data_IF_672118878923
#
_entry.id   IF_672118878923
#
_cell.length_a   1.000
_cell.length_b   1.000
_cell.length_c   1.000
_cell.angle_alpha   90.00
_cell.angle_beta   90.00
_cell.angle_gamma   90.00
#
_symmetry.space_group_name_H-M   'P 1'
#
loop_
_entity.id
_entity.type
_entity.pdbx_description
1 polymer ?
#
# COMPACT_ATOMS: atom_id res chain seq x y z
N UNK A 1 18.85 -12.39 -7.73
CA UNK A 1 18.06 -12.97 -6.50
C UNK A 1 18.24 -12.66 -5.56
N UNK A 2 16.33 -11.93 -5.30
CA UNK A 2 16.54 -11.27 -3.68
C UNK A 2 16.24 -12.44 -2.73
N UNK A 3 17.31 -12.11 -1.62
CA UNK A 3 16.63 -13.23 -0.50
C UNK A 3 17.06 -12.42 0.77
N UNK A 4 16.51 -13.14 1.79
CA UNK A 4 15.06 -13.03 1.91
C UNK A 4 14.68 -12.05 2.38
N UNK A 5 12.86 -12.49 2.16
CA UNK A 5 11.95 -10.88 2.59
C UNK A 5 11.98 -11.24 3.92
N UNK A 6 12.77 -11.49 4.67
CA UNK A 6 12.53 -11.52 6.46
C UNK A 6 14.06 -10.90 7.02
N UNK A 7 14.36 -10.30 8.45
CA UNK A 7 15.04 -10.02 9.28
C UNK A 7 15.21 -10.97 10.59
N UNK A 8 16.65 -11.52 10.52
CA UNK A 8 16.82 -12.14 11.91
C UNK A 8 17.13 -11.48 13.06
N UNK A 9 16.51 -10.84 13.65
CA UNK A 9 17.00 -10.15 15.20
C UNK A 9 17.15 -10.63 16.04
N UNK A 10 17.48 -9.61 17.06
CA UNK A 10 18.24 -10.10 18.18
C UNK A 10 17.00 -9.89 19.45
N UNK A 11 17.20 -10.12 20.72
CA UNK A 11 16.13 -10.14 21.94
C UNK A 11 16.20 -8.71 22.31
N UNK A 12 14.89 -7.68 21.91
CA UNK A 12 15.15 -6.66 22.35
C UNK A 12 14.31 -5.86 20.63
N UNK A 13 14.74 -6.70 19.61
CA UNK A 13 14.62 -5.07 18.90
C UNK A 13 13.10 -5.28 18.03
N UNK A 14 12.36 -6.43 19.12
CA UNK A 14 10.84 -6.33 18.58
C UNK A 14 10.02 -5.13 19.56
N UNK A 15 10.83 -4.97 20.54
CA UNK A 15 10.44 -3.34 21.06
C UNK A 15 10.58 -2.22 20.79
N UNK A 16 11.56 -2.03 19.87
CA UNK A 16 12.66 -1.23 19.14
C UNK A 16 10.88 -0.03 18.35
N UNK A 17 11.15 1.16 19.05
CA UNK A 17 10.33 2.16 18.00
C UNK A 17 10.84 3.01 17.19
N UNK A 18 10.35 3.73 16.26
CA UNK A 18 11.19 4.77 15.09
C UNK A 18 10.29 5.63 15.08
N UNK A 19 10.50 6.97 14.59
CA UNK A 19 9.87 8.15 14.89
C UNK A 19 9.88 8.23 12.78
N UNK A 20 10.71 7.13 12.22
CA UNK A 20 10.66 7.45 10.65
C UNK A 20 10.62 6.44 10.40
N UNK A 21 9.53 5.62 9.41
CA UNK A 21 9.47 4.17 9.01
C UNK A 21 11.19 3.61 8.57
N UNK A 22 11.69 2.70 8.58
CA UNK A 22 12.93 2.31 8.55
C UNK A 22 12.65 0.67 7.88
N UNK A 23 11.29 -0.04 7.62
CA UNK A 23 11.52 -0.77 7.18
C UNK A 23 10.35 -1.08 6.19
N UNK A 24 10.09 -1.67 4.90
CA UNK A 24 8.74 -1.80 4.30
C UNK A 24 7.72 -2.33 5.48
N UNK A 25 6.68 -1.80 5.61
CA UNK A 25 5.01 -2.24 6.07
C UNK A 25 4.96 -3.92 6.37
N UNK A 26 5.08 -4.62 6.92
CA UNK A 26 5.11 -5.84 7.08
C UNK A 26 5.76 -7.05 6.96
N UNK A 27 7.34 -6.07 7.21
CA UNK A 27 8.43 -7.10 6.88
C UNK A 27 8.34 -7.88 8.18
N UNK A 28 9.08 -9.29 7.94
CA UNK A 28 8.49 -10.22 8.63
C UNK A 28 10.32 -10.49 9.57
N UNK A 29 9.87 -10.26 11.07
CA UNK A 29 11.48 -10.41 11.98
C UNK A 29 10.91 -11.80 12.71
N UNK A 30 12.27 -12.66 12.52
CA UNK A 30 12.20 -13.80 13.37
C UNK A 30 13.04 -13.37 14.28
N UNK A 31 13.07 -13.92 15.86
CA UNK A 31 14.13 -13.98 16.93
C UNK A 31 14.81 -15.50 16.80
N UNK A 32 15.50 -15.50 17.78
CA UNK A 32 16.28 -17.23 17.68
C UNK A 32 15.44 -18.10 18.39
N UNK A 33 14.34 -17.34 19.18
CA UNK A 33 13.41 -18.52 19.63
C UNK A 33 12.18 -18.75 18.63
N UNK A 34 12.09 -18.27 17.38
CA UNK A 34 11.31 -18.64 16.60
C UNK A 34 9.87 -17.83 16.31
N UNK A 35 9.53 -16.85 17.22
CA UNK A 35 9.21 -15.79 17.67
C UNK A 35 9.15 -14.96 16.41
N UNK A 36 7.77 -14.58 15.86
CA UNK A 36 7.72 -14.03 14.32
C UNK A 36 6.81 -12.71 14.61
N UNK A 37 7.64 -11.47 14.28
CA UNK A 37 7.12 -10.03 14.78
C UNK A 37 7.02 -9.79 12.96
N UNK A 38 6.07 -8.69 12.65
CA UNK A 38 5.60 -7.82 11.37
C UNK A 38 5.99 -6.33 12.26
N UNK A 39 6.44 -5.68 11.31
CA UNK A 39 6.85 -3.85 11.28
C UNK A 39 5.85 -3.36 10.80
N UNK A 40 5.16 -2.34 11.78
CA UNK A 40 4.16 -2.09 11.33
C UNK A 40 3.74 -0.59 12.03
N UNK A 41 2.75 0.73 11.29
CA UNK A 41 3.00 1.73 11.57
C UNK A 41 1.73 2.32 12.76
N UNK A 42 1.68 2.50 13.43
CA UNK A 42 0.83 2.90 14.59
C UNK A 42 -0.31 4.03 13.81
N UNK A 43 -1.21 4.16 13.75
CA UNK A 43 -2.35 5.52 13.93
C UNK A 43 -2.45 6.37 15.26
N UNK A 44 -2.34 7.13 14.84
CA UNK A 44 -2.54 8.62 15.43
C UNK A 44 -2.82 8.43 16.93
N UNK A 45 -2.78 7.14 17.78
CA UNK A 45 -2.90 7.28 19.10
C UNK A 45 -1.74 6.08 19.72
N UNK A 46 -1.08 6.40 20.56
CA UNK A 46 -0.62 5.60 21.58
C UNK A 46 -1.08 4.05 21.69
N UNK A 47 -0.44 3.24 21.40
CA UNK A 47 -0.75 1.88 21.75
C UNK A 47 -0.24 1.24 23.10
N UNK A 48 -0.74 0.58 23.98
CA UNK A 48 -0.22 0.49 25.39
C UNK A 48 0.58 -0.85 25.19
N UNK A 49 1.61 -1.21 25.53
CA UNK A 49 2.47 -2.74 25.78
C UNK A 49 1.24 -3.68 26.02
N UNK A 50 0.96 -5.32 25.18
CA UNK A 50 -0.41 -5.69 25.16
C UNK A 50 -1.41 -6.04 24.84
N UNK A 51 -1.60 -4.83 24.32
CA UNK A 51 -2.92 -4.45 23.27
C UNK A 51 -3.29 -4.87 21.98
N UNK A 52 -4.46 -5.78 22.12
CA UNK A 52 -4.57 -6.31 20.98
C UNK A 52 -5.32 -4.75 19.70
N UNK A 53 -4.33 -5.52 18.50
CA UNK A 53 -4.69 -4.21 17.80
C UNK A 53 -4.87 -4.92 16.42
N UNK A 54 -5.96 -4.08 15.23
CA UNK A 54 -6.14 -4.33 14.35
C UNK A 54 -5.96 -3.40 13.34
N UNK A 55 -5.98 -3.69 11.95
CA UNK A 55 -5.78 -3.29 10.86
C UNK A 55 -6.69 -2.00 10.66
N UNK A 56 -6.19 -0.99 10.02
CA UNK A 56 -6.87 0.26 9.40
C UNK A 56 -8.23 -0.46 8.82
N UNK A 57 -9.58 0.39 8.82
CA UNK A 57 -10.37 0.41 8.49
C UNK A 57 -10.09 0.78 6.43
N UNK A 58 -10.25 0.02 5.56
CA UNK A 58 -10.10 0.26 4.05
C UNK A 58 -11.14 1.77 4.10
N UNK A 59 -10.65 2.87 2.73
CA UNK A 59 -11.45 4.05 2.76
C UNK A 59 -12.26 3.42 1.17
N UNK A 60 -13.87 3.90 1.32
CA UNK A 60 -14.68 2.86 0.47
C UNK A 60 -14.64 3.46 -0.64
N UNK A 61 -14.35 4.91 -0.73
CA UNK A 61 -14.49 5.57 -2.11
C UNK A 61 -13.28 5.53 -2.46
N UNK A 62 -11.96 5.10 -2.48
CA UNK A 62 -11.35 4.64 -3.32
C UNK A 62 -10.82 3.20 -4.33
N UNK A 63 -12.49 2.89 -4.41
CA UNK A 63 -12.70 1.86 -5.16
C UNK A 63 -12.85 2.31 -6.46
N UNK A 64 -13.07 1.38 -7.97
CA UNK A 64 -13.88 2.20 -8.91
C UNK A 64 -13.31 3.13 -9.66
N UNK A 65 -12.13 3.31 -8.93
CA UNK A 65 -11.46 4.63 -9.65
C UNK A 65 -10.73 5.03 -11.27
N UNK A 66 -10.79 5.65 -12.26
CA UNK A 66 -11.27 6.01 -13.00
C UNK A 66 -9.89 6.50 -13.41
N UNK A 67 -8.80 5.89 -14.32
CA UNK A 67 -7.35 6.00 -14.60
C UNK A 67 -6.99 6.89 -15.95
N UNK A 68 -6.11 7.47 -16.20
CA UNK A 68 -5.13 8.12 -17.58
C UNK A 68 -5.08 6.57 -17.99
N UNK A 69 -4.79 6.52 -18.94
CA UNK A 69 -3.94 5.46 -20.10
C UNK A 69 -2.68 5.29 -19.60
N UNK A 70 -2.64 4.25 -19.60
CA UNK A 70 -1.14 3.88 -19.12
C UNK A 70 -0.71 2.58 -20.32
N UNK A 71 0.94 2.43 -20.72
CA UNK A 71 1.78 1.66 -21.37
C UNK A 71 1.73 0.27 -20.68
N UNK A 72 1.85 -1.40 -21.29
CA UNK A 72 2.23 -1.97 -20.62
C UNK A 72 3.76 -1.54 -20.60
N UNK A 73 4.35 -2.47 -18.86
CA UNK A 73 5.39 -1.77 -18.62
C UNK A 73 5.84 -0.31 -17.88
N UNK A 74 5.00 0.69 -18.23
CA UNK A 74 4.91 1.64 -17.18
C UNK A 74 4.65 1.19 -15.58
N UNK A 75 5.70 2.14 -14.73
CA UNK A 75 5.52 2.04 -13.36
C UNK A 75 5.16 2.91 -12.59
N UNK A 76 4.02 3.95 -13.36
CA UNK A 76 3.61 4.71 -13.27
C UNK A 76 2.30 4.57 -13.59
N UNK A 77 1.03 5.30 -12.66
CA UNK A 77 -0.16 5.55 -12.61
C UNK A 77 -1.14 6.59 -12.70
N UNK A 78 -1.84 7.31 -13.48
CA UNK A 78 -2.35 8.16 -13.04
C UNK A 78 -3.42 8.33 -12.76
N UNK A 79 -4.09 8.38 -11.31
CA UNK A 79 -5.62 8.11 -10.80
C UNK A 79 -6.40 9.87 -11.72
N UNK A 80 -7.73 9.52 -12.30
CA UNK A 80 -8.65 10.80 -12.96
C UNK A 80 -10.09 10.39 -12.03
N UNK A 81 -10.50 11.58 -11.70
CA UNK A 81 -11.71 12.24 -10.91
C UNK A 81 -11.13 12.90 -10.14
N UNK A 82 -12.12 13.23 -9.05
CA UNK A 82 -12.24 14.30 -8.20
C UNK A 82 -12.02 13.52 -6.86
N UNK A 83 -10.60 13.22 -6.19
CA UNK A 83 -9.97 12.40 -5.32
C UNK A 83 -9.20 13.27 -4.03
N UNK A 84 -9.45 12.58 -2.80
CA UNK A 84 -8.63 13.23 -1.57
C UNK A 84 -8.09 12.19 -1.11
N UNK A 85 -6.59 12.41 -1.34
CA UNK A 85 -5.36 11.53 -1.29
C UNK A 85 -4.61 12.21 -0.76
N UNK A 86 -4.16 11.44 0.63
CA UNK A 86 -2.46 12.22 1.18
C UNK A 86 -1.49 11.78 0.63
N UNK A 87 -0.26 12.48 0.58
CA UNK A 87 0.57 12.01 0.32
C UNK A 87 1.35 10.52 0.99
N UNK A 88 1.61 9.38 0.04
CA UNK A 88 1.94 8.14 0.67
C UNK A 88 0.85 7.41 1.29
N UNK A 89 -0.20 7.79 1.20
CA UNK A 89 -1.15 7.20 1.69
C UNK A 89 -1.33 5.88 1.80
N UNK A 90 -0.95 5.70 0.44
CA UNK A 90 -0.89 4.09 -0.04
C UNK A 90 0.32 3.69 -0.63
N UNK A 91 1.11 3.88 -0.20
CA UNK A 91 2.52 3.05 0.34
C UNK A 91 2.86 1.90 0.96
N UNK A 92 3.55 1.31 0.15
CA UNK A 92 3.22 -0.34 0.38
C UNK A 92 1.72 -1.18 0.72
N UNK A 93 0.92 -0.50 0.09
CA UNK A 93 -0.21 -1.29 -0.41
C UNK A 93 -0.44 -1.59 -1.45
N UNK A 94 -1.34 -1.34 -2.33
CA UNK A 94 -1.98 -2.37 -3.44
C UNK A 94 -2.78 -1.54 -4.14
N UNK A 95 -2.39 -1.41 -5.47
CA UNK A 95 -3.90 -1.05 -6.96
C UNK A 95 -4.21 -2.51 -7.47
N UNK A 96 -5.46 -2.74 -7.09
CA UNK A 96 -6.00 -3.65 -8.09
C UNK A 96 -6.86 -3.31 -9.32
N UNK A 97 -6.72 -4.03 -10.56
CA UNK A 97 -7.50 -3.71 -12.08
C UNK A 97 -9.25 -4.18 -11.11
N UNK A 98 -9.71 -3.57 -11.57
CA UNK A 98 -11.67 -3.92 -10.68
C UNK A 98 -12.16 -4.73 -12.33
N UNK A 99 -12.12 -3.61 -13.37
CA UNK A 99 -12.59 -3.89 -14.60
C UNK A 99 -11.56 -3.31 -15.43
N UNK A 100 -12.28 -3.54 -16.79
CA UNK A 100 -12.17 -3.21 -18.52
C UNK A 100 -10.45 -3.76 -18.86
N UNK A 101 -9.78 -3.18 -20.07
CA UNK A 101 -8.92 -3.44 -20.70
C UNK A 101 -7.29 -4.00 -19.93
N UNK A 102 -7.36 -3.56 -19.12
CA UNK A 102 -6.07 -3.90 -18.16
C UNK A 102 -5.88 -5.36 -17.44
N UNK A 103 -7.00 -6.27 -18.09
CA UNK A 103 -6.79 -7.44 -17.16
C UNK A 103 -7.71 -7.46 -15.95
N UNK A 104 -8.84 -7.86 -15.36
CA UNK A 104 -9.39 -7.62 -14.13
C UNK A 104 -8.58 -8.25 -13.19
N UNK A 105 -8.97 -8.23 -11.64
CA UNK A 105 -7.54 -9.39 -11.13
C UNK A 105 -6.59 -8.89 -11.01
N UNK A 106 -5.91 -8.57 -11.72
CA UNK A 106 -4.32 -8.23 -11.39
C UNK A 106 -4.24 -7.29 -10.46
N UNK A 107 -2.85 -7.52 -9.82
CA UNK A 107 -2.67 -6.54 -8.29
C UNK A 107 -1.02 -6.12 -8.67
N UNK A 108 -1.28 -4.90 -8.14
CA UNK A 108 0.21 -4.22 -8.21
C UNK A 108 0.42 -3.73 -6.78
N UNK A 109 2.15 -3.90 -6.44
CA UNK A 109 2.33 -3.14 -5.47
C UNK A 109 2.24 -1.52 -5.49
N UNK A 110 2.41 -0.64 -4.53
CA UNK A 110 2.33 1.19 -4.73
C UNK A 110 3.71 0.97 -3.70
N UNK A 111 4.61 1.63 -4.67
CA UNK A 111 5.73 2.49 -3.79
C UNK A 111 5.42 3.55 -3.09
N UNK A 112 4.78 4.32 -3.80
CA UNK A 112 4.42 5.87 -3.39
C UNK A 112 3.01 6.18 -4.16
N UNK A 113 2.56 7.25 -3.67
CA UNK A 113 1.41 8.15 -3.99
C UNK A 113 1.82 10.02 -4.02
N UNK A 114 1.27 10.53 -4.87
CA UNK A 114 1.12 12.16 -4.81
C UNK A 114 0.03 12.23 -4.01
N UNK A 115 0.33 13.49 -3.09
CA UNK A 115 -1.06 13.91 -3.05
C UNK A 115 -1.84 15.29 -3.93
N UNK A 116 -3.30 14.67 -3.69
CA UNK A 116 -4.18 15.13 -4.32
C UNK A 116 -5.80 15.69 -3.31
N UNK A 117 -5.87 16.83 -3.49
CA UNK A 117 -7.23 17.43 -2.59
C UNK A 117 -8.16 18.14 -3.40
N UNK A 118 -9.26 17.47 -3.74
CA UNK A 118 -10.24 18.04 -4.97
C UNK A 118 -10.09 18.41 -6.17
N UNK A 119 -8.90 17.51 -6.75
CA UNK A 119 -8.56 17.83 -8.13
C UNK A 119 -7.88 16.19 -8.60
N UNK A 120 -8.04 16.43 -10.38
CA UNK A 120 -7.57 15.06 -10.99
C UNK A 120 -6.09 15.23 -10.64
N UNK A 121 -5.61 13.81 -10.78
CA UNK A 121 -4.14 13.36 -10.88
C UNK A 121 -2.88 13.08 -10.13
N UNK A 122 -3.80 12.42 -9.36
CA UNK A 122 -3.18 11.20 -8.08
C UNK A 122 -2.18 10.31 -8.90
N UNK A 123 -0.81 10.80 -9.08
CA UNK A 123 -0.03 9.65 -9.56
C UNK A 123 0.57 8.80 -8.06
N UNK A 124 0.37 7.62 -8.65
CA UNK A 124 0.70 6.06 -8.43
C UNK A 124 2.00 5.55 -8.65
N UNK A 125 2.99 5.13 -7.96
CA UNK A 125 4.40 5.10 -8.43
C UNK A 125 4.12 3.54 -8.05
N UNK A 126 4.10 2.55 -9.18
CA UNK A 126 4.20 1.30 -8.40
C UNK A 126 6.24 1.08 -8.46
N UNK A 127 6.30 -0.25 -7.72
CA UNK A 127 7.17 -1.41 -7.37
C UNK A 127 8.12 -1.15 -9.18
N UNK A 128 9.42 -0.71 -8.94
CA UNK A 128 9.78 -1.13 -10.35
C UNK A 128 10.32 -2.52 -11.17
N UNK A 129 9.99 -3.15 -10.12
CA UNK A 129 9.92 -4.63 -10.62
C UNK A 129 9.10 -4.92 -11.13
N UNK A 130 7.88 -4.52 -10.60
CA UNK A 130 6.14 -4.42 -10.40
C UNK A 130 5.54 -3.68 -11.75
N UNK A 131 5.98 -3.33 -13.27
CA UNK A 131 5.20 -2.54 -14.09
C UNK A 131 4.26 -3.22 -14.54
N UNK A 132 3.32 -2.51 -15.10
CA UNK A 132 1.62 -3.11 -15.71
C UNK A 132 2.28 -3.96 -17.21
N UNK A 133 1.94 -5.43 -16.52
CA UNK A 133 1.69 -6.35 -17.13
C UNK A 133 1.11 -6.12 -18.73
N UNK A 134 -0.13 -5.46 -19.01
CA UNK A 134 -1.16 -4.76 -19.33
C UNK A 134 -1.47 -3.01 -19.85
N UNK A 135 -1.70 -2.93 -20.67
CA UNK A 135 -1.87 -1.21 -20.71
C UNK A 135 -3.39 -0.92 -20.32
N UNK A 136 -3.43 0.34 -19.50
CA UNK A 136 -4.67 0.61 -19.19
C UNK A 136 -5.47 1.63 -20.48
N UNK A 137 -6.54 1.74 -20.28
CA UNK A 137 -7.19 2.36 -21.09
C UNK A 137 -8.18 3.58 -20.59
N UNK A 138 -7.87 4.93 -20.51
CA UNK A 138 -8.75 6.27 -20.27
C UNK A 138 -10.31 6.21 -20.39
N UNK A 139 -10.85 6.68 -19.43
CA UNK A 139 -12.40 7.00 -19.09
C UNK A 139 -12.66 5.91 -18.70
N UNK A 140 -14.37 6.57 -18.01
CA UNK A 140 -15.52 6.08 -17.88
C UNK A 140 -15.82 4.53 -18.47
N UNK A 141 -15.83 3.46 -17.75
CA UNK A 141 -16.42 2.62 -18.16
C UNK A 141 -14.94 1.48 -18.89
N UNK A 142 -14.10 1.83 -18.92
CA UNK A 142 -12.68 1.54 -19.59
C UNK A 142 -12.39 0.63 -18.30
N UNK A 143 -11.03 1.04 -17.79
CA UNK A 143 -10.31 0.38 -16.99
C UNK A 143 -10.09 1.32 -15.40
N UNK A 144 -10.66 0.49 -14.77
CA UNK A 144 -11.24 0.90 -13.25
C UNK A 144 -10.38 0.35 -12.07
N UNK A 145 -9.95 1.14 -11.23
CA UNK A 145 -8.84 0.59 -10.66
C UNK A 145 -9.59 0.99 -8.41
N UNK A 146 -9.16 -0.17 -7.73
CA UNK A 146 -9.04 -0.40 -6.25
C UNK A 146 -7.99 0.56 -5.56
N UNK A 147 -7.66 1.26 -4.61
CA UNK A 147 -6.75 0.99 -3.82
C UNK A 147 -7.21 0.41 -2.34
N UNK A 148 -6.25 -0.33 -1.99
CA UNK A 148 -5.92 -0.87 -0.39
C UNK A 148 -4.35 -0.25 0.39
N UNK A 149 -4.91 -0.33 1.42
CA UNK A 149 -3.97 0.15 2.07
C UNK A 149 -2.91 -0.66 2.41
N UNK A 150 -1.81 -0.96 3.06
CA UNK A 150 -1.02 -2.00 3.95
C UNK A 150 -1.71 -2.54 5.12
N UNK A 151 -2.18 -3.23 5.31
CA UNK A 151 -2.65 -4.05 6.44
C UNK A 151 -1.58 -3.46 7.92
N UNK A 152 -0.95 -3.39 7.50
CA UNK A 152 0.17 -2.96 8.51
C UNK A 152 0.24 -1.54 8.68
N UNK A 153 -0.01 -0.75 8.04
CA UNK A 153 -0.57 0.92 8.15
C UNK A 153 -1.47 1.26 9.06
N UNK A 154 -1.11 2.32 9.66
CA UNK A 154 -2.27 3.00 10.53
C UNK A 154 -2.88 2.01 11.47
N UNK A 155 -2.28 1.02 12.08
CA UNK A 155 -2.64 0.24 13.07
C UNK A 155 -3.68 1.13 14.17
N UNK A 156 -4.43 0.21 14.57
CA UNK A 156 -5.43 0.56 15.64
C UNK A 156 -5.44 -0.03 17.09
N UNK A 157 -5.94 0.39 18.17
CA UNK A 157 -6.53 -0.91 19.24
C UNK A 157 -8.12 -1.22 18.70
N UNK A 158 -8.13 -2.70 18.80
CA UNK A 158 -9.07 -3.40 18.52
C UNK A 158 -10.41 -2.93 19.37
N UNK A 159 -11.32 -2.42 18.45
CA UNK A 159 -12.52 -2.09 19.85
C UNK A 159 -13.38 -3.06 19.73
#
# INVERSE_FOLDING_TARGET
MSFPNGIYGKYGFEKDTTSSQKHVLGTRMELPDGRVFRYSEIGGADIAAGAVVQAAAGVAHDQDLVVAAASAGDTTVTLSGSLTITKDQYKDGYMHINSGAGRAGQIYRIKSNTAVASATGCVLTLDEEDGLETALTAGSGNTEVGLSVNTYSNVRLQQ
#
